data_IF_732362295209
#
_entry.id   IF_732362295209
#
_cell.length_a   1.000
_cell.length_b   1.000
_cell.length_c   1.000
_cell.angle_alpha   90.00
_cell.angle_beta   90.00
_cell.angle_gamma   90.00
#
_symmetry.space_group_name_H-M   'P 1'
#
loop_
_entity.id
_entity.type
_entity.pdbx_description
1 polymer ?
#
# COMPACT_ATOMS: atom_id res chain seq x y z
N UNK A 1 -2.42 13.21 -1.14
CA UNK A 1 -0.67 13.19 -1.49
C UNK A 1 0.32 11.55 -0.88
N UNK A 2 0.56 11.33 -1.57
CA UNK A 2 1.11 9.61 -1.33
C UNK A 2 2.55 10.00 -1.43
N UNK A 3 3.46 11.00 -1.90
CA UNK A 3 4.97 11.30 -1.62
C UNK A 3 4.92 12.55 -0.81
N UNK A 4 4.08 13.32 -0.27
CA UNK A 4 4.25 13.87 1.13
C UNK A 4 4.13 13.24 2.10
N UNK A 5 2.75 12.18 1.98
CA UNK A 5 3.08 11.28 3.24
C UNK A 5 4.00 10.36 3.51
N UNK A 6 4.56 9.96 2.34
CA UNK A 6 5.84 8.74 2.88
C UNK A 6 6.78 9.40 3.28
N UNK A 7 7.20 10.72 3.01
CA UNK A 7 8.07 11.26 3.20
C UNK A 7 8.19 11.51 4.96
N UNK A 8 6.95 11.82 5.19
CA UNK A 8 6.49 12.22 6.47
C UNK A 8 6.54 10.94 7.07
N UNK A 9 6.61 9.67 6.95
CA UNK A 9 6.41 8.43 7.68
C UNK A 9 8.18 7.97 7.56
N UNK A 10 9.16 8.09 6.76
CA UNK A 10 9.89 8.42 6.55
C UNK A 10 10.72 8.53 7.80
N UNK A 11 10.50 9.87 7.47
CA UNK A 11 11.11 10.92 8.91
C UNK A 11 10.62 10.89 10.33
N UNK A 12 9.38 9.71 10.29
CA UNK A 12 9.16 9.06 11.56
C UNK A 12 9.72 7.74 12.22
N UNK A 13 10.33 7.06 10.94
CA UNK A 13 10.76 5.87 10.98
C UNK A 13 10.11 5.04 10.90
N UNK A 14 9.12 5.19 9.79
CA UNK A 14 8.02 4.08 9.30
C UNK A 14 8.69 3.36 8.02
N UNK A 15 9.00 2.25 7.98
CA UNK A 15 9.48 1.60 6.86
C UNK A 15 7.89 1.69 5.73
N UNK A 16 8.55 2.20 4.83
CA UNK A 16 7.43 2.13 3.55
C UNK A 16 8.04 1.32 1.90
N UNK A 17 7.38 1.12 0.75
CA UNK A 17 8.04 0.25 -0.11
C UNK A 17 8.90 1.50 -0.40
N UNK A 18 10.27 0.92 -1.25
CA UNK A 18 10.90 2.09 -2.19
C UNK A 18 10.65 2.70 -3.07
N UNK A 19 10.98 3.86 -3.44
CA UNK A 19 9.76 3.80 -4.39
C UNK A 19 10.32 5.93 -5.47
N UNK A 20 10.25 6.03 -6.25
CA UNK A 20 10.79 7.26 -7.45
C UNK A 20 9.18 7.78 -7.79
N UNK A 21 8.99 9.12 -7.79
CA UNK A 21 8.98 9.98 -8.80
C UNK A 21 9.37 10.22 -10.11
N UNK A 22 8.63 9.91 -11.04
CA UNK A 22 9.39 10.05 -12.54
C UNK A 22 7.45 10.15 -13.60
N UNK A 23 8.16 11.02 -14.47
CA UNK A 23 6.93 11.04 -15.50
C UNK A 23 6.39 9.68 -16.15
N UNK A 24 5.24 10.17 -16.73
CA UNK A 24 4.12 9.11 -16.89
C UNK A 24 5.68 7.91 -18.35
N UNK A 25 5.91 8.64 -19.27
CA UNK A 25 6.65 8.34 -20.36
C UNK A 25 8.02 7.63 -19.50
N UNK A 26 8.94 7.93 -18.84
CA UNK A 26 9.79 7.14 -18.14
C UNK A 26 9.07 5.57 -17.19
N UNK A 27 8.23 6.04 -16.45
CA UNK A 27 7.49 4.59 -16.49
C UNK A 27 6.99 3.78 -17.33
N UNK A 28 6.37 4.00 -18.90
CA UNK A 28 5.79 3.55 -19.43
C UNK A 28 7.25 2.38 -20.10
N UNK A 29 8.31 3.14 -20.24
CA UNK A 29 9.65 2.91 -20.91
C UNK A 29 10.13 1.61 -20.23
N UNK A 30 9.74 1.51 -18.61
CA UNK A 30 10.52 1.02 -17.63
C UNK A 30 11.81 1.04 -17.54
N UNK A 31 11.80 2.32 -16.89
CA UNK A 31 13.24 2.93 -16.97
C UNK A 31 13.26 3.42 -15.73
N UNK A 32 12.14 3.19 -14.71
CA UNK A 32 11.97 3.88 -13.17
C UNK A 32 12.68 2.95 -12.24
N UNK A 33 12.21 1.65 -12.48
CA UNK A 33 12.53 0.77 -11.76
C UNK A 33 12.64 -0.58 -12.11
N UNK A 34 13.40 -1.88 -11.77
CA UNK A 34 13.17 -2.95 -12.04
C UNK A 34 12.20 -3.62 -11.48
N UNK A 35 11.12 -4.74 -12.21
CA UNK A 35 10.55 -5.63 -12.11
C UNK A 35 10.70 -6.84 -10.94
N UNK A 36 9.67 -6.50 -9.72
CA UNK A 36 8.00 -6.29 -9.83
C UNK A 36 7.72 -5.04 -9.20
N UNK A 37 7.09 -3.79 -9.77
CA UNK A 37 7.17 -2.79 -9.17
C UNK A 37 5.53 -2.72 -9.45
N UNK A 38 5.15 -1.00 -8.70
CA UNK A 38 3.74 -0.87 -8.79
C UNK A 38 3.93 0.59 -9.42
N UNK A 39 3.07 1.18 -9.98
CA UNK A 39 2.94 1.90 -10.84
C UNK A 39 1.34 3.58 -10.04
N UNK A 40 1.08 4.11 -9.54
CA UNK A 40 0.28 4.51 -8.85
C UNK A 40 0.10 5.94 -9.07
N UNK A 41 -0.99 6.90 -9.45
CA UNK A 41 -1.36 8.18 -8.95
C UNK A 41 -0.31 8.87 -7.74
N UNK A 42 -0.15 9.94 -7.90
CA UNK A 42 0.68 10.62 -6.66
C UNK A 42 -0.57 11.22 -5.93
N UNK A 43 -1.74 11.18 -6.69
CA UNK A 43 -2.73 11.96 -5.19
C UNK A 43 -4.74 11.00 -5.54
N UNK A 44 -4.41 9.92 -6.12
CA UNK A 44 -5.71 9.37 -6.30
C UNK A 44 -5.69 8.15 -4.86
N UNK A 45 -7.20 8.13 -4.77
CA UNK A 45 -6.67 6.94 -3.48
C UNK A 45 -7.74 5.89 -4.15
N UNK A 46 -8.63 5.15 -3.31
CA UNK A 46 -9.24 3.43 -3.34
C UNK A 46 -8.19 2.70 -4.69
N UNK A 47 -7.46 2.57 -4.75
CA UNK A 47 -6.68 1.58 -5.95
C UNK A 47 -6.67 2.07 -7.28
N UNK A 48 -7.38 3.51 -7.16
CA UNK A 48 -7.74 3.89 -8.64
C UNK A 48 -6.16 3.95 -9.38
N UNK A 49 -6.41 3.53 -10.80
CA UNK A 49 -5.05 3.65 -11.67
C UNK A 49 -3.65 3.12 -10.98
N UNK A 50 -3.69 2.11 -10.18
CA UNK A 50 -2.81 1.45 -9.28
C UNK A 50 -2.43 0.40 -10.61
N UNK A 51 -1.08 -0.11 -11.11
CA UNK A 51 -0.45 -0.94 -11.82
C UNK A 51 0.20 -2.09 -11.77
N UNK A 52 -0.16 -3.24 -11.36
CA UNK A 52 1.27 -3.93 -10.85
C UNK A 52 2.35 -4.55 -12.13
N UNK A 53 3.26 -4.28 -12.45
CA UNK A 53 4.40 -4.81 -13.15
C UNK A 53 4.71 -6.01 -12.92
N UNK A 54 4.54 -7.29 -13.42
CA UNK A 54 5.61 -8.13 -12.72
C UNK A 54 6.99 -8.50 -14.21
N UNK A 55 7.85 -9.54 -13.75
CA UNK A 55 8.81 -10.10 -14.31
C UNK A 55 8.60 -10.48 -15.87
N UNK A 56 8.60 -9.62 -16.66
CA UNK A 56 8.34 -10.13 -18.11
C UNK A 56 6.99 -9.77 -19.35
N UNK A 57 6.32 -8.60 -18.00
CA UNK A 57 5.06 -8.28 -18.52
C UNK A 57 5.51 -7.20 -19.78
N UNK A 58 4.92 -6.72 -20.59
CA UNK A 58 4.52 -5.37 -21.12
C UNK A 58 4.12 -4.47 -20.81
N UNK A 59 4.14 -4.49 -19.94
CA UNK A 59 2.95 -3.05 -19.25
C UNK A 59 1.69 -3.65 -19.45
N UNK A 60 1.18 -4.66 -19.40
CA UNK A 60 -0.83 -4.59 -19.34
C UNK A 60 -1.28 -3.96 -18.77
N UNK A 61 -2.32 -3.26 -19.86
CA UNK A 61 -3.40 -1.88 -19.08
C UNK A 61 -2.85 -0.79 -18.80
N UNK A 62 -1.18 -0.47 -18.88
CA UNK A 62 -0.62 1.07 -18.39
C UNK A 62 -0.17 1.53 -19.89
N UNK A 63 -1.61 2.33 -20.02
CA UNK A 63 -1.30 3.06 -21.54
C UNK A 63 -1.14 4.88 -21.65
N UNK A 64 -0.63 5.66 -22.15
CA UNK A 64 -0.09 7.07 -21.81
C UNK A 64 -2.13 7.63 -22.47
N UNK A 65 -2.53 6.85 -23.43
CA UNK A 65 -3.90 7.71 -23.65
C UNK A 65 -4.84 7.55 -23.34
N UNK A 66 -4.44 6.15 -21.57
CA UNK A 66 -5.92 5.45 -21.00
C UNK A 66 -5.46 6.33 -19.55
N UNK A 67 -4.45 7.18 -19.06
CA UNK A 67 -4.16 7.74 -18.14
C UNK A 67 -4.45 9.10 -17.72
N UNK A 68 -5.29 9.37 -17.05
CA UNK A 68 -6.24 10.85 -16.89
C UNK A 68 -5.61 10.96 -15.63
N UNK A 69 -4.62 10.75 -14.95
CA UNK A 69 -3.97 11.35 -13.14
C UNK A 69 -2.76 12.15 -13.24
N UNK A 70 -2.64 12.54 -14.54
CA UNK A 70 -1.40 13.74 -15.09
C UNK A 70 -0.07 13.08 -14.94
N UNK A 71 1.24 14.20 -15.18
CA UNK A 71 2.10 13.35 -15.89
C UNK A 71 3.29 12.97 -15.02
N UNK A 72 3.01 13.17 -13.44
CA UNK A 72 3.91 12.66 -12.46
C UNK A 72 2.97 11.09 -12.05
N UNK A 73 3.87 10.32 -11.46
CA UNK A 73 3.14 9.01 -11.08
C UNK A 73 4.20 8.44 -10.33
N UNK A 74 3.57 7.98 -9.04
CA UNK A 74 4.91 7.06 -8.14
C UNK A 74 5.22 5.71 -8.71
N UNK A 75 6.34 5.25 -8.70
CA UNK A 75 6.88 3.69 -8.66
C UNK A 75 7.39 3.49 -7.72
N UNK A 76 6.84 2.53 -7.29
CA UNK A 76 7.12 1.84 -6.16
C UNK A 76 7.42 0.10 -6.12
N UNK A 77 8.42 -0.41 -5.41
CA UNK A 77 8.97 -1.80 -5.46
C UNK A 77 7.51 -2.57 -5.36
N UNK A 78 6.99 -3.71 -5.57
CA UNK A 78 6.21 -4.54 -5.10
C UNK A 78 6.36 -5.53 -3.92
N UNK A 79 5.41 -5.37 -2.99
CA UNK A 79 6.15 -5.92 -1.88
C UNK A 79 5.06 -7.46 -1.72
N UNK A 80 5.71 -8.51 -1.75
CA UNK A 80 4.59 -9.62 -2.08
C UNK A 80 4.23 -10.13 -0.34
N UNK A 81 3.73 -10.84 -0.34
CA UNK A 81 2.66 -11.95 0.73
C UNK A 81 1.41 -11.03 1.19
N UNK A 82 1.34 -11.02 2.30
CA UNK A 82 0.22 -10.34 2.73
C UNK A 82 -0.47 -9.24 2.85
N UNK A 83 -1.78 -9.02 2.79
CA UNK A 83 -2.51 -7.54 3.28
C UNK A 83 -2.96 -7.51 4.58
N UNK A 84 -2.55 -6.14 5.02
CA UNK A 84 -2.62 -6.40 6.47
C UNK A 84 -3.50 -4.67 6.39
N UNK A 85 -4.50 -4.70 7.17
CA UNK A 85 -5.03 -2.84 7.81
C UNK A 85 -5.44 -3.33 9.04
N UNK A 86 -5.26 -2.06 9.74
CA UNK A 86 -5.36 -1.24 10.84
C UNK A 86 -6.03 0.24 11.27
N UNK A 87 -7.18 -0.27 11.91
CA UNK A 87 -8.26 1.22 12.00
C UNK A 87 -7.27 1.82 13.00
N UNK A 88 -7.22 2.97 13.35
CA UNK A 88 -6.73 3.94 14.72
C UNK A 88 -8.21 4.86 15.08
N UNK A 89 -7.99 4.87 16.23
CA UNK A 89 -10.16 5.53 16.99
C UNK A 89 -9.17 5.78 17.80
N UNK A 90 -9.78 7.25 18.55
CA UNK A 90 -9.41 7.67 19.53
C UNK A 90 -8.27 7.61 19.83
N UNK A 91 -7.10 7.67 18.75
CA UNK A 91 -5.48 7.91 19.53
C UNK A 91 -5.04 5.94 20.11
N UNK A 92 -5.68 5.47 19.26
CA UNK A 92 -5.52 4.08 19.86
C UNK A 92 -5.60 3.17 18.51
N UNK A 93 -4.61 2.39 17.93
CA UNK A 93 -4.79 1.19 17.07
C UNK A 93 -5.93 -0.17 17.55
N UNK A 94 -6.32 -0.53 16.41
CA UNK A 94 -7.34 -1.34 16.79
C UNK A 94 -6.83 -3.02 16.65
N UNK A 95 -7.54 -4.39 16.48
CA UNK A 95 -7.05 -5.21 15.90
C UNK A 95 -6.18 -5.23 14.78
N UNK A 96 -5.55 -5.70 14.11
CA UNK A 96 -4.73 -6.03 13.23
C UNK A 96 -5.59 -6.97 12.54
N UNK A 97 -6.24 -6.60 11.06
CA UNK A 97 -6.86 -7.41 10.16
C UNK A 97 -6.38 -7.75 9.01
N UNK A 98 -6.09 -9.15 8.38
CA UNK A 98 -5.91 -9.45 7.18
C UNK A 98 -6.75 -9.83 6.20
N UNK A 99 -6.57 -9.02 5.37
CA UNK A 99 -7.65 -9.14 3.81
C UNK A 99 -6.87 -10.12 3.22
N UNK A 100 -8.09 -11.00 3.21
CA UNK A 100 -7.76 -11.90 1.63
C UNK A 100 -8.59 -12.18 0.50
N UNK A 101 -8.25 -11.55 -0.79
CA UNK A 101 -8.79 -11.47 -2.06
C UNK A 101 -9.19 -12.84 -2.21
N UNK A 102 -10.11 -13.20 -2.88
CA UNK A 102 -10.38 -14.47 -3.74
C UNK A 102 -10.00 -14.94 -4.52
N UNK A 103 -9.56 -13.62 -5.44
CA UNK A 103 -9.04 -13.99 -6.80
C UNK A 103 -8.48 -12.53 -6.73
N UNK A 104 -6.96 -13.06 -7.70
CA UNK A 104 -6.24 -11.96 -7.68
C UNK A 104 -5.20 -10.81 -6.39
N UNK A 105 -5.28 -9.53 -6.98
CA UNK A 105 -4.77 -8.64 -5.89
C UNK A 105 -5.99 -7.79 -5.36
N UNK A 106 -5.77 -7.22 -4.19
CA UNK A 106 -6.42 -6.17 -3.16
C UNK A 106 -6.96 -4.91 -4.26
N UNK A 107 -7.54 -5.02 -5.39
CA UNK A 107 -7.70 -3.70 -6.28
C UNK A 107 -9.16 -3.04 -5.83
N UNK A 108 -9.89 -2.28 -6.50
CA UNK A 108 -11.16 -1.46 -6.51
C UNK A 108 -12.01 -2.80 -6.23
N UNK A 109 -12.76 -3.49 -7.21
CA UNK A 109 -13.13 -4.72 -7.47
C UNK A 109 -13.38 -5.03 -5.73
N UNK A 110 -12.35 -5.76 -5.41
CA UNK A 110 -12.12 -6.56 -4.21
C UNK A 110 -12.49 -5.77 -3.35
N UNK A 111 -12.08 -4.46 -3.11
CA UNK A 111 -12.68 -3.31 -1.92
C UNK A 111 -13.79 -3.43 -1.93
N UNK A 112 -14.69 -3.00 -2.80
CA UNK A 112 -16.42 -2.88 -2.57
C UNK A 112 -17.05 -3.84 -3.37
N UNK A 113 -16.59 -4.81 -3.72
CA UNK A 113 -17.81 -6.00 -4.12
C UNK A 113 -17.85 -7.25 -2.90
N UNK A 114 -19.04 -7.03 -2.59
CA UNK A 114 -19.42 -8.00 -1.25
C UNK A 114 -18.96 -9.81 -1.72
N UNK A 115 -18.08 -10.13 -1.16
CA UNK A 115 -18.14 -11.87 -0.83
C UNK A 115 -16.95 -11.90 -1.77
N UNK A 116 -15.96 -10.78 -2.34
CA UNK A 116 -14.62 -11.00 -2.65
C UNK A 116 -13.04 -11.12 -1.97
N UNK A 117 -13.47 -10.78 -0.72
CA UNK A 117 -12.28 -10.64 0.23
C UNK A 117 -12.96 -11.42 1.72
N UNK A 118 -12.15 -11.89 2.06
CA UNK A 118 -12.25 -12.80 3.49
C UNK A 118 -11.72 -12.28 4.38
N UNK A 119 -12.02 -11.26 5.34
CA UNK A 119 -11.39 -10.46 6.57
C UNK A 119 -11.32 -11.73 7.51
N UNK A 120 -10.23 -11.23 8.45
CA UNK A 120 -9.48 -12.33 9.55
C UNK A 120 -9.07 -11.32 10.62
N UNK A 121 -10.09 -11.44 11.43
CA UNK A 121 -9.50 -9.92 12.58
C UNK A 121 -10.14 -10.69 13.88
N UNK A 122 -9.03 -11.26 14.44
CA UNK A 122 -7.93 -10.73 14.41
C UNK A 122 -6.47 -11.11 13.72
N UNK A 123 -5.94 -10.91 12.90
CA UNK A 123 -5.18 -11.46 11.45
C UNK A 123 -4.24 -12.41 12.67
N UNK A 124 -4.29 -13.97 11.83
CA UNK A 124 -3.36 -14.92 12.73
C UNK A 124 -1.73 -14.41 12.11
N UNK A 125 -1.17 -13.66 12.83
CA UNK A 125 0.17 -13.11 13.09
C UNK A 125 0.72 -13.37 14.07
N UNK A 126 2.05 -13.90 13.90
CA UNK A 126 3.12 -13.65 14.80
C UNK A 126 2.70 -11.92 16.17
N UNK A 127 2.94 -12.41 17.19
CA UNK A 127 2.22 -10.94 18.50
C UNK A 127 3.65 -9.77 17.72
N UNK A 128 4.82 -10.22 18.15
CA UNK A 128 5.76 -9.00 17.37
C UNK A 128 5.03 -8.07 16.26
N UNK A 129 4.75 -8.91 14.91
CA UNK A 129 4.48 -8.02 14.08
C UNK A 129 2.74 -7.30 14.41
N UNK A 130 2.03 -8.24 14.78
CA UNK A 130 1.06 -7.25 15.24
C UNK A 130 1.25 -6.35 15.73
N UNK A 131 1.78 -5.94 16.66
CA UNK A 131 2.36 -5.07 18.00
C UNK A 131 2.75 -3.87 16.59
N UNK A 132 3.67 -4.30 16.13
CA UNK A 132 4.78 -3.93 14.64
C UNK A 132 3.49 -2.86 14.08
N UNK A 133 3.00 -3.53 13.33
CA UNK A 133 1.67 -3.09 12.78
C UNK A 133 0.78 -1.96 13.17
N UNK A 134 0.66 -1.69 14.50
CA UNK A 134 -0.13 -1.22 15.34
C UNK A 134 0.43 -0.01 15.86
N UNK A 135 1.50 -0.12 16.03
CA UNK A 135 2.74 0.64 16.41
C UNK A 135 2.57 2.05 15.43
N UNK A 136 3.48 1.37 14.29
CA UNK A 136 3.32 2.11 12.57
C UNK A 136 2.28 3.12 12.42
N UNK A 137 0.94 2.27 12.32
CA UNK A 137 -0.40 2.57 12.33
C UNK A 137 -0.48 4.00 13.18
N UNK A 138 -0.13 3.77 14.23
CA UNK A 138 -0.70 5.02 15.17
C UNK A 138 0.99 5.84 15.18
N UNK A 139 1.68 5.51 14.74
CA UNK A 139 2.82 6.91 14.77
C UNK A 139 2.30 7.39 13.19
N UNK A 140 2.04 6.74 12.08
CA UNK A 140 1.06 7.38 10.88
C UNK A 140 0.26 8.18 10.96
N UNK A 141 -0.56 7.74 11.95
CA UNK A 141 -2.20 8.60 12.13
C UNK A 141 -1.56 9.95 12.85
N UNK A 142 -0.86 10.11 13.72
CA UNK A 142 -0.29 11.27 14.34
C UNK A 142 0.86 11.95 13.44
N UNK A 143 1.61 11.85 12.93
CA UNK A 143 2.93 12.60 12.02
C UNK A 143 1.68 13.12 11.03
N UNK A 144 0.80 12.11 10.41
CA UNK A 144 -0.45 13.18 9.12
C UNK A 144 -1.05 14.16 10.15
N UNK A 145 -1.33 14.13 11.60
CA UNK A 145 -2.09 15.04 12.29
C UNK A 145 -3.42 14.46 11.53
N UNK A 146 -3.77 13.65 11.70
CA UNK A 146 -4.76 12.85 11.77
C UNK A 146 -5.78 13.12 12.85
N UNK A 147 -7.33 13.61 12.87
CA UNK A 147 -7.90 12.90 13.89
C UNK A 147 -9.21 12.10 13.64
N UNK A 148 -10.06 11.83 14.19
CA UNK A 148 -11.34 10.62 14.26
C UNK A 148 -10.64 9.46 14.15
N UNK A 149 -11.31 9.32 12.85
CA UNK A 149 -10.76 8.00 12.44
C UNK A 149 -9.72 7.59 11.27
N UNK A 150 -8.99 6.68 11.53
CA UNK A 150 -8.30 6.77 10.11
C UNK A 150 -7.80 5.01 10.16
N UNK A 151 -6.99 4.48 8.73
CA UNK A 151 -7.12 3.11 8.54
C UNK A 151 -5.64 2.83 7.62
N UNK A 152 -4.66 2.57 8.44
CA UNK A 152 -3.40 2.18 7.84
C UNK A 152 -3.39 0.77 6.68
N UNK A 153 -3.20 1.24 5.81
CA UNK A 153 -3.09 -0.62 5.15
C UNK A 153 -1.68 -0.54 4.84
N UNK A 154 -1.08 -1.58 5.19
CA UNK A 154 -0.02 -2.81 4.97
C UNK A 154 0.41 -3.56 4.23
N UNK A 155 1.47 -4.09 3.59
CA UNK A 155 1.94 -5.53 3.11
C UNK A 155 2.89 -6.12 4.03
N UNK A 156 2.67 -7.15 4.08
CA UNK A 156 3.87 -8.26 5.44
C UNK A 156 4.49 -9.13 4.19
N UNK A 157 5.34 -8.43 3.84
CA UNK A 157 6.46 -9.76 3.25
C UNK A 157 6.86 -10.74 4.20
N UNK A 158 6.26 -11.89 4.19
CA UNK A 158 6.50 -13.17 4.90
C UNK A 158 7.09 -14.30 3.98
N UNK A 159 7.35 -14.05 2.83
CA UNK A 159 8.11 -14.46 1.69
C UNK A 159 9.62 -15.14 2.41
N UNK A 160 10.18 -14.23 2.44
CA UNK A 160 11.47 -14.17 2.74
C UNK A 160 12.36 -14.46 3.83
N UNK A 161 11.32 -15.29 5.07
CA UNK A 161 11.61 -15.92 5.90
C UNK A 161 10.99 -14.98 7.27
N UNK A 162 10.63 -15.53 8.49
CA UNK A 162 9.91 -14.78 9.89
C UNK A 162 11.10 -14.31 10.56
N UNK A 163 11.18 -13.01 11.08
CA UNK A 163 9.51 -12.70 11.02
C UNK A 163 10.11 -11.96 9.82
N UNK A 164 8.98 -12.26 9.22
CA UNK A 164 8.81 -11.17 8.03
C UNK A 164 9.48 -9.47 7.54
N UNK A 165 8.91 -8.87 6.68
CA UNK A 165 8.69 -7.20 6.30
C UNK A 165 7.65 -6.63 6.46
N UNK A 166 7.35 -5.87 7.77
CA UNK A 166 6.39 -4.84 6.95
C UNK A 166 6.57 -3.65 6.43
N UNK A 167 5.36 -3.14 5.80
CA UNK A 167 5.40 -1.92 4.88
C UNK A 167 4.39 -1.20 4.32
N UNK A 168 4.36 0.24 5.37
CA UNK A 168 3.22 0.41 5.24
C UNK A 168 3.02 1.11 3.63
N UNK A 169 1.85 0.82 3.43
CA UNK A 169 1.30 1.59 1.77
C UNK A 169 0.85 2.91 1.65
N UNK A 170 -0.41 3.07 2.88
CA UNK A 170 -1.37 4.42 2.70
C UNK A 170 -1.61 4.47 4.23
N UNK A 171 -2.32 5.61 4.47
CA UNK A 171 -3.34 6.04 5.08
C UNK A 171 -4.70 6.62 4.62
N UNK A 172 -5.37 5.84 5.14
CA UNK A 172 -6.93 6.18 4.62
C UNK A 172 -7.64 7.30 5.86
N UNK A 173 -8.26 8.53 5.47
CA UNK A 173 -8.61 9.41 6.60
C UNK A 173 -10.20 9.59 6.00
N UNK A 174 -10.93 9.12 6.33
CA UNK A 174 -12.50 9.92 6.39
C UNK A 174 -13.23 10.05 7.39
#
# INVERSE_FOLDING_TARGET
DKVLAKRLFAAAGITCPKGVVVDIETALAGRAMDPPFVVKPVSEGSSVGVHIVMDGDNYPGLHRDAWEFGDEVLVERFIPGRELTVAVMGGRSLAVTELQPHEGFYDYEAKYTDGKTTHLCPAPLPEAVSSQAKDAALAAHQVLGCRGVSRADFRYDDMTGEPGSLYLLEINTQ
#
